data_IF_224419642615
#
_entry.id   IF_224419642615
#
_cell.length_a   1.000
_cell.length_b   1.000
_cell.length_c   1.000
_cell.angle_alpha   90.00
_cell.angle_beta   90.00
_cell.angle_gamma   90.00
#
_symmetry.space_group_name_H-M   'P 1'
#
loop_
_entity.id
_entity.type
_entity.pdbx_description
1 polymer ?
#
# COMPACT_ATOMS: atom_id res chain seq x y z
N UNK A 1 -1.99 -11.25 10.96
CA UNK A 1 -3.43 -11.48 10.23
C UNK A 1 -4.05 -9.78 9.46
N UNK A 2 -3.00 -8.81 10.19
CA UNK A 2 -3.16 -7.29 9.03
C UNK A 2 -2.74 -7.58 7.40
N UNK A 3 -1.83 -7.93 7.17
CA UNK A 3 -1.01 -8.37 6.08
C UNK A 3 -1.31 -9.04 5.47
N UNK A 4 -2.32 -10.33 5.64
CA UNK A 4 -3.12 -11.51 4.70
C UNK A 4 -4.18 -10.43 3.78
N UNK A 5 -4.90 -9.61 4.46
CA UNK A 5 -6.00 -8.75 4.31
C UNK A 5 -5.73 -7.77 3.13
N UNK A 6 -4.50 -6.55 3.48
CA UNK A 6 -4.22 -6.07 2.75
C UNK A 6 -3.94 -6.65 1.09
N UNK A 7 -2.88 -7.97 1.45
CA UNK A 7 -2.97 -8.25 0.29
C UNK A 7 -3.98 -8.60 -0.29
N UNK A 8 -5.02 -9.63 0.11
CA UNK A 8 -6.65 -9.86 -0.92
C UNK A 8 -7.28 -8.27 -1.13
N UNK A 9 -7.13 -7.69 -1.07
CA UNK A 9 -7.61 -6.32 -1.14
C UNK A 9 -6.44 -5.63 -2.58
N UNK A 10 -5.55 -5.89 -2.79
CA UNK A 10 -3.95 -5.50 -3.76
C UNK A 10 -4.51 -6.62 -4.65
N UNK A 11 -4.37 -7.84 -4.25
CA UNK A 11 -4.65 -8.94 -5.03
C UNK A 11 -6.00 -9.10 -6.40
N UNK A 12 -7.07 -8.34 -5.45
CA UNK A 12 -8.34 -7.78 -6.46
C UNK A 12 -7.71 -6.83 -7.37
N UNK A 13 -7.25 -5.81 -7.01
CA UNK A 13 -6.77 -4.80 -7.86
C UNK A 13 -6.01 -5.42 -9.15
N UNK A 14 -5.41 -6.37 -9.55
CA UNK A 14 -4.69 -7.25 -10.18
C UNK A 14 -5.44 -8.11 -11.12
N UNK A 15 -6.43 -8.54 -9.90
CA UNK A 15 -7.40 -9.73 -11.11
C UNK A 15 -8.27 -8.81 -11.67
N UNK A 16 -8.85 -7.88 -11.42
CA UNK A 16 -9.73 -7.21 -12.31
C UNK A 16 -9.26 -6.42 -13.63
N UNK A 17 -8.15 -6.48 -13.92
CA UNK A 17 -6.79 -6.39 -15.19
C UNK A 17 -6.46 -7.51 -15.89
N UNK A 18 -7.14 -8.05 -16.82
CA UNK A 18 -7.42 -9.32 -17.43
C UNK A 18 -8.10 -9.34 -18.78
N UNK A 19 -7.89 -8.33 -20.22
CA UNK A 19 -7.09 -8.65 -21.05
C UNK A 19 -6.99 -7.90 -22.09
N UNK A 20 -6.06 -7.48 -22.71
CA UNK A 20 -5.72 -7.09 -24.21
C UNK A 20 -4.06 -7.27 -24.73
N UNK A 21 -3.75 -7.36 -25.82
CA UNK A 21 -2.39 -8.00 -26.21
C UNK A 21 -1.48 -7.06 -26.20
N UNK A 22 -0.35 -6.54 -26.45
CA UNK A 22 0.98 -6.13 -26.30
C UNK A 22 0.71 -5.69 -27.82
N UNK A 23 0.46 -4.39 -28.22
CA UNK A 23 0.95 -3.54 -29.16
C UNK A 23 2.26 -2.80 -29.08
N UNK A 24 3.53 -3.18 -30.09
CA UNK A 24 4.38 -2.59 -30.30
C UNK A 24 4.09 -0.98 -30.80
N UNK A 25 5.16 -0.29 -30.37
CA UNK A 25 4.81 1.35 -30.69
C UNK A 25 6.37 1.28 -31.39
N UNK A 26 6.72 1.84 -32.23
CA UNK A 26 8.31 2.37 -32.05
C UNK A 26 9.13 3.29 -31.95
N UNK A 27 10.27 3.24 -32.18
CA UNK A 27 11.38 4.16 -31.66
C UNK A 27 11.22 4.75 -32.47
N UNK A 28 11.33 6.71 -32.08
CA UNK A 28 11.55 7.80 -32.90
C UNK A 28 12.83 8.12 -31.75
N UNK A 29 14.15 8.63 -32.23
CA UNK A 29 15.22 9.21 -31.70
C UNK A 29 15.16 10.31 -32.29
N UNK A 30 15.71 11.23 -31.17
CA UNK A 30 16.00 12.69 -31.74
C UNK A 30 16.51 13.22 -30.72
N UNK A 31 17.99 13.32 -30.37
CA UNK A 31 18.97 13.80 -29.08
C UNK A 31 18.71 15.17 -29.07
N UNK A 32 19.03 15.39 -28.01
CA UNK A 32 19.95 16.91 -27.91
C UNK A 32 20.27 16.91 -26.57
N UNK A 33 21.89 17.18 -26.41
CA UNK A 33 22.82 17.21 -25.30
C UNK A 33 21.97 18.48 -24.13
N UNK A 34 21.80 18.04 -22.97
CA UNK A 34 22.06 19.07 -22.28
C UNK A 34 22.78 18.88 -20.84
N UNK A 35 24.04 19.07 -20.20
CA UNK A 35 24.87 18.81 -19.11
C UNK A 35 23.71 19.30 -18.30
N UNK A 36 23.42 19.03 -17.06
CA UNK A 36 22.56 19.78 -15.72
C UNK A 36 23.68 18.50 -14.72
N UNK A 37 24.24 19.62 -14.19
CA UNK A 37 25.12 19.24 -12.73
C UNK A 37 23.50 19.28 -11.86
N UNK A 38 24.08 18.16 -11.17
CA UNK A 38 22.95 17.31 -10.19
C UNK A 38 23.53 17.80 -8.62
N UNK A 39 23.14 18.31 -7.49
CA UNK A 39 23.67 18.56 -6.30
C UNK A 39 24.17 17.61 -5.70
N UNK A 40 25.02 17.55 -4.92
CA UNK A 40 25.04 16.41 -3.85
C UNK A 40 24.66 16.57 -2.62
N UNK A 41 23.71 15.52 -2.66
CA UNK A 41 22.78 15.27 -1.32
C UNK A 41 23.13 13.65 -1.56
N UNK A 42 23.95 13.39 0.08
CA UNK A 42 23.65 12.07 0.96
C UNK A 42 23.69 10.89 -0.43
N UNK A 43 25.13 10.81 -0.85
CA UNK A 43 25.39 9.52 -2.07
C UNK A 43 25.84 8.61 -0.99
N UNK A 44 25.27 7.62 -0.39
CA UNK A 44 25.98 6.20 0.15
C UNK A 44 26.92 5.98 -0.62
N UNK A 45 28.19 5.94 0.60
CA UNK A 45 29.42 5.43 0.13
C UNK A 45 29.39 4.47 -0.81
N UNK A 46 29.09 4.13 -2.04
CA UNK A 46 29.11 3.20 -3.04
C UNK A 46 30.69 2.23 -2.57
N UNK A 47 30.31 1.01 -2.49
CA UNK A 47 31.28 -0.16 -2.62
C UNK A 47 31.90 -0.14 -4.08
N UNK A 48 33.03 1.15 -4.57
CA UNK A 48 34.00 0.82 -4.95
C UNK A 48 34.51 -0.31 -5.38
N UNK A 49 35.15 -0.91 -4.27
CA UNK A 49 35.21 -2.42 -4.71
C UNK A 49 34.73 -3.51 -4.71
N UNK A 50 33.46 -3.56 -5.41
CA UNK A 50 32.72 -4.57 -5.40
C UNK A 50 32.05 -5.08 -6.70
N UNK A 51 31.71 -4.06 -7.86
CA UNK A 51 31.86 -3.83 -9.00
C UNK A 51 32.39 -2.97 -10.00
N UNK A 52 32.61 -3.10 -11.25
CA UNK A 52 32.88 -2.47 -11.77
C UNK A 52 32.23 -1.28 -12.36
N UNK A 53 32.73 0.06 -12.43
CA UNK A 53 31.66 1.47 -12.62
C UNK A 53 30.85 1.21 -14.02
N UNK A 54 31.32 0.81 -14.89
CA UNK A 54 29.83 0.01 -15.89
C UNK A 54 28.95 -0.32 -15.61
N UNK A 55 28.92 -1.55 -14.93
CA UNK A 55 27.96 -2.61 -14.30
C UNK A 55 27.07 -2.01 -13.60
N UNK A 56 27.20 -0.55 -12.85
CA UNK A 56 27.06 -0.10 -11.53
C UNK A 56 26.02 1.21 -12.83
N UNK A 57 26.19 1.67 -13.47
CA UNK A 57 26.06 2.32 -14.53
C UNK A 57 24.61 1.95 -15.51
N UNK A 58 24.44 0.31 -15.83
CA UNK A 58 23.96 -0.16 -16.52
C UNK A 58 22.66 -0.84 -16.04
N UNK A 59 23.08 -0.80 -14.23
CA UNK A 59 22.13 -1.15 -13.38
C UNK A 59 21.04 0.16 -13.26
N UNK A 60 21.74 1.13 -12.71
CA UNK A 60 21.12 2.56 -12.94
C UNK A 60 20.28 2.63 -14.14
N UNK A 61 20.53 2.18 -14.99
CA UNK A 61 19.82 2.53 -16.96
C UNK A 61 18.53 1.50 -16.94
N UNK A 62 19.01 0.06 -16.41
CA UNK A 62 18.20 -0.83 -16.37
C UNK A 62 16.74 -0.77 -15.51
N UNK A 63 17.27 0.15 -14.51
CA UNK A 63 16.22 0.02 -13.08
C UNK A 63 15.10 1.23 -13.52
N UNK A 64 15.66 2.30 -14.70
CA UNK A 64 14.69 4.14 -14.92
C UNK A 64 15.82 5.07 -13.41
N UNK A 65 16.79 4.81 -13.18
CA UNK A 65 17.60 5.74 -12.52
C UNK A 65 16.81 5.98 -11.10
N UNK A 66 16.03 4.58 -10.27
CA UNK A 66 15.95 5.26 -9.23
C UNK A 66 17.13 5.12 -7.92
N UNK A 67 16.63 5.76 -6.52
CA UNK A 67 17.01 5.89 -5.56
C UNK A 67 17.59 4.40 -5.23
N UNK A 68 18.77 3.70 -4.95
CA UNK A 68 19.67 2.68 -4.22
C UNK A 68 19.87 2.59 -3.31
N UNK A 69 19.72 1.76 -2.50
CA UNK A 69 19.46 2.11 -1.03
C UNK A 69 21.03 1.29 -0.90
N UNK A 70 20.87 -0.34 -1.42
CA UNK A 70 21.98 -1.38 -1.20
C UNK A 70 21.97 -1.97 -2.85
N UNK A 71 23.33 -2.59 -2.66
CA UNK A 71 24.05 -3.00 -3.65
C UNK A 71 25.03 -3.97 -3.40
N UNK A 72 24.31 -5.34 -3.45
CA UNK A 72 25.78 -6.54 -2.73
C UNK A 72 25.39 -7.01 -3.28
N UNK A 73 26.69 -8.20 -3.95
CA UNK A 73 26.44 -9.40 -4.42
C UNK A 73 26.14 -10.69 -3.42
N UNK A 74 25.25 -11.53 -4.02
CA UNK A 74 24.68 -12.70 -3.29
C UNK A 74 25.07 -13.92 -3.93
N UNK A 75 24.46 -14.78 -3.20
CA UNK A 75 24.69 -16.50 -3.80
C UNK A 75 22.83 -16.63 -3.61
N UNK A 76 22.55 -16.69 -4.63
CA UNK A 76 21.09 -17.72 -4.92
C UNK A 76 20.85 -19.09 -5.07
N UNK A 77 20.40 -19.57 -4.17
CA UNK A 77 19.58 -21.28 -4.54
C UNK A 77 18.93 -21.13 -5.59
N UNK A 78 19.46 -22.13 -6.42
CA UNK A 78 18.46 -22.35 -7.48
C UNK A 78 17.63 -23.58 -7.55
N UNK A 79 18.74 -24.56 -6.83
CA UNK A 79 18.25 -25.90 -6.14
C UNK A 79 18.95 -26.36 -5.06
N UNK A 80 18.90 -27.04 -4.69
CA UNK A 80 19.26 -27.70 -3.11
C UNK A 80 21.14 -27.78 -3.28
N UNK A 81 21.52 -27.45 -3.19
CA UNK A 81 23.27 -27.11 -2.73
C UNK A 81 23.63 -26.68 -4.66
N UNK A 82 22.96 -26.25 -5.12
CA UNK A 82 23.04 -25.42 -6.35
C UNK A 82 23.10 -23.50 -6.43
N UNK A 83 24.25 -23.01 -6.05
CA UNK A 83 23.82 -21.47 -6.11
C UNK A 83 24.42 -20.83 -7.02
N UNK A 84 23.71 -19.79 -7.59
CA UNK A 84 24.55 -19.03 -8.66
C UNK A 84 24.37 -17.68 -8.25
N UNK A 85 25.44 -16.99 -8.73
CA UNK A 85 26.00 -15.43 -8.04
C UNK A 85 25.00 -14.49 -9.09
N UNK A 86 24.38 -13.69 -8.25
CA UNK A 86 23.83 -12.43 -8.21
C UNK A 86 23.80 -11.11 -7.53
N UNK A 87 23.08 -10.30 -8.28
CA UNK A 87 23.18 -8.58 -7.90
C UNK A 87 22.13 -8.58 -7.24
N UNK A 88 22.14 -8.36 -5.83
CA UNK A 88 20.56 -7.81 -5.30
C UNK A 88 21.00 -6.02 -4.81
N UNK A 89 19.76 -5.20 -5.57
CA UNK A 89 19.63 -4.28 -5.63
C UNK A 89 18.36 -3.97 -4.54
N UNK A 90 18.32 -2.80 -3.91
CA UNK A 90 17.33 -2.33 -3.22
C UNK A 90 16.75 -0.96 -3.41
N UNK A 91 15.83 -0.73 -3.58
CA UNK A 91 15.17 0.68 -4.00
C UNK A 91 14.29 0.80 -2.96
N UNK A 92 13.61 1.34 -2.61
CA UNK A 92 12.85 1.77 -1.46
C UNK A 92 11.15 0.80 -1.25
N UNK A 93 10.58 0.41 -2.36
CA UNK A 93 9.86 -0.57 -2.33
C UNK A 93 10.01 -2.03 -2.78
N UNK A 94 11.01 -1.87 -3.75
CA UNK A 94 11.48 -3.27 -4.65
C UNK A 94 12.70 -3.50 -4.57
N UNK A 95 12.91 -4.80 -4.39
CA UNK A 95 14.19 -5.88 -4.24
C UNK A 95 14.16 -6.40 -5.60
N UNK A 96 15.19 -6.13 -6.30
CA UNK A 96 16.14 -6.89 -7.65
C UNK A 96 17.35 -8.11 -7.61
N UNK A 97 16.87 -8.77 -8.61
CA UNK A 97 18.09 -9.95 -8.50
C UNK A 97 18.52 -9.67 -10.05
N UNK A 98 19.81 -9.35 -10.09
CA UNK A 98 20.09 -9.04 -11.37
C UNK A 98 21.15 -10.21 -11.81
N UNK A 99 21.33 -10.48 -13.00
CA UNK A 99 22.73 -11.29 -13.58
C UNK A 99 23.87 -10.28 -13.47
N UNK A 100 25.17 -11.36 -13.49
CA UNK A 100 26.24 -10.07 -13.33
C UNK A 100 26.84 -9.77 -14.48
N UNK A 101 26.35 -10.16 -16.20
CA UNK A 101 26.36 -9.72 -17.47
C UNK A 101 26.05 -8.17 -17.41
N UNK A 102 26.84 -7.83 -18.33
CA UNK A 102 26.77 -5.75 -19.20
C UNK A 102 26.13 -6.23 -20.43
N UNK A 103 25.49 -6.17 -20.87
CA UNK A 103 24.31 -5.25 -20.00
C UNK A 103 23.55 -5.78 -18.71
N UNK A 104 23.47 -5.13 -17.61
CA UNK A 104 22.68 -5.85 -16.64
C UNK A 104 21.48 -6.10 -17.18
N UNK A 105 21.09 -7.04 -16.47
CA UNK A 105 19.22 -7.59 -16.68
C UNK A 105 18.74 -7.89 -15.35
N UNK A 106 17.61 -7.71 -15.34
CA UNK A 106 16.84 -8.23 -14.01
C UNK A 106 16.07 -9.18 -14.73
N UNK A 107 16.51 -10.11 -13.64
CA UNK A 107 16.10 -11.68 -13.48
C UNK A 107 14.84 -11.83 -12.83
N UNK A 108 14.97 -11.33 -11.91
CA UNK A 108 13.29 -10.99 -10.87
C UNK A 108 13.69 -9.75 -9.97
N UNK A 109 12.39 -9.37 -9.56
CA UNK A 109 12.36 -8.08 -8.36
C UNK A 109 10.87 -8.58 -8.10
N UNK A 110 10.68 -8.11 -6.91
CA UNK A 110 9.16 -8.28 -5.83
C UNK A 110 9.58 -7.03 -4.78
N UNK A 111 8.36 -6.53 -4.66
CA UNK A 111 7.90 -5.54 -3.93
C UNK A 111 8.00 -6.12 -2.48
N UNK A 112 7.97 -4.98 -1.77
CA UNK A 112 7.84 -5.47 -0.32
C UNK A 112 6.52 -5.78 0.31
N UNK A 113 5.78 -5.44 -0.15
CA UNK A 113 4.25 -5.85 -0.60
C UNK A 113 3.86 -7.56 -0.39
N UNK A 114 5.24 -8.52 -1.39
CA UNK A 114 4.74 -9.49 -1.92
C UNK A 114 5.44 -10.43 -1.12
N UNK A 115 5.97 -9.56 0.32
CA UNK A 115 6.71 -10.74 0.94
C UNK A 115 5.75 -11.31 2.50
N UNK A 116 5.89 -12.26 2.44
CA UNK A 116 4.75 -13.27 3.41
C UNK A 116 5.68 -13.66 4.27
N UNK A 117 6.85 -13.91 3.82
CA UNK A 117 7.49 -14.00 5.45
C UNK A 117 9.32 -13.90 5.04
N UNK A 118 10.11 -13.14 5.37
CA UNK A 118 11.59 -13.00 5.99
C UNK A 118 12.41 -13.85 7.13
N UNK A 119 12.64 -15.11 6.24
CA UNK A 119 13.52 -15.62 7.69
C UNK A 119 14.77 -15.57 7.37
N UNK A 120 15.59 -15.28 8.56
CA UNK A 120 17.10 -15.64 8.82
C UNK A 120 17.42 -16.95 9.08
N UNK A 121 18.33 -17.76 8.28
CA UNK A 121 18.47 -19.45 8.52
C UNK A 121 19.60 -19.82 8.99
N UNK A 122 20.09 -18.73 8.91
CA UNK A 122 21.61 -18.42 9.68
C UNK A 122 21.98 -17.20 9.50
N UNK A 123 23.45 -16.36 10.00
CA UNK A 123 24.05 -15.67 10.22
C UNK A 123 23.91 -14.62 8.88
N UNK A 124 24.71 -15.49 7.89
CA UNK A 124 24.34 -14.82 6.44
C UNK A 124 23.85 -15.04 5.26
N UNK A 125 22.26 -15.75 5.89
CA UNK A 125 21.23 -16.30 4.81
C UNK A 125 19.87 -16.00 5.35
N UNK A 126 18.82 -15.50 4.26
CA UNK A 126 17.91 -15.44 4.14
C UNK A 126 17.06 -15.68 3.20
N UNK A 127 15.88 -16.29 3.64
CA UNK A 127 14.81 -16.76 3.00
C UNK A 127 13.93 -15.75 2.88
N UNK A 128 13.38 -15.14 1.68
CA UNK A 128 12.65 -14.62 1.48
C UNK A 128 11.42 -15.06 0.87
N UNK A 129 10.07 -15.32 1.12
CA UNK A 129 9.05 -16.07 0.68
C UNK A 129 8.13 -14.97 0.23
N UNK A 130 7.96 -14.92 -1.17
CA UNK A 130 6.60 -14.17 -1.61
C UNK A 130 5.10 -14.97 -2.38
N UNK A 131 4.72 -13.94 -2.45
CA UNK A 131 3.60 -14.59 -3.14
C UNK A 131 3.62 -15.61 -4.30
N UNK A 132 4.18 -15.02 -4.78
CA UNK A 132 5.00 -16.24 -6.44
C UNK A 132 6.16 -16.68 -6.30
N UNK A 133 6.96 -17.05 -5.39
CA UNK A 133 8.04 -17.60 -5.31
C UNK A 133 9.25 -17.51 -4.38
N UNK A 134 9.97 -18.45 -3.41
CA UNK A 134 10.71 -18.28 -2.52
C UNK A 134 12.28 -18.42 -3.06
N UNK A 135 12.77 -17.48 -2.33
CA UNK A 135 14.27 -17.11 -2.56
C UNK A 135 15.08 -17.40 -1.37
N UNK A 136 16.15 -18.20 -1.68
CA UNK A 136 17.14 -18.86 -0.24
C UNK A 136 18.74 -17.45 -0.63
N UNK A 137 18.94 -16.53 0.24
CA UNK A 137 19.94 -15.91 -0.51
C UNK A 137 20.74 -15.96 0.72
N UNK A 138 21.81 -15.95 0.11
CA UNK A 138 23.05 -16.12 0.68
C UNK A 138 24.31 -14.83 0.45
N UNK A 139 24.69 -14.20 1.68
CA UNK A 139 25.46 -12.98 2.11
C UNK A 139 26.70 -13.32 1.99
N UNK A 140 27.01 -12.33 1.58
CA UNK A 140 29.14 -12.09 1.90
C UNK A 140 29.16 -11.91 3.35
N UNK A 141 28.29 -11.08 4.15
CA UNK A 141 28.72 -10.88 5.32
C UNK A 141 27.07 -10.52 6.33
N UNK A 142 27.27 -11.09 7.21
CA UNK A 142 25.93 -11.09 8.23
C UNK A 142 25.83 -9.47 8.55
N UNK A 143 26.41 -8.78 8.48
CA UNK A 143 25.53 -7.03 7.97
C UNK A 143 25.09 -6.77 6.92
N UNK A 144 25.25 -7.50 6.00
CA UNK A 144 24.39 -7.39 4.67
C UNK A 144 23.42 -7.88 4.44
N UNK A 145 22.91 -8.91 5.25
CA UNK A 145 22.01 -9.35 5.47
C UNK A 145 20.49 -8.70 6.82
N UNK A 146 21.41 -8.24 7.49
CA UNK A 146 20.93 -7.15 8.43
C UNK A 146 20.26 -5.93 7.67
N UNK A 147 20.97 -5.41 6.60
CA UNK A 147 20.97 -3.91 6.03
C UNK A 147 19.78 -4.70 5.43
N UNK A 148 19.47 -5.75 4.38
CA UNK A 148 18.22 -6.30 4.12
C UNK A 148 17.13 -6.44 5.04
N UNK A 149 17.09 -6.73 5.68
CA UNK A 149 16.02 -7.49 6.37
C UNK A 149 15.27 -5.71 7.45
N UNK A 150 16.44 -5.10 7.72
CA UNK A 150 16.03 -3.58 8.61
C UNK A 150 15.75 -2.97 7.11
N UNK A 151 16.05 -2.39 5.70
CA UNK A 151 15.30 -2.01 4.60
C UNK A 151 13.94 -2.40 4.60
N UNK A 152 13.88 -3.84 4.67
CA UNK A 152 12.41 -4.31 3.99
C UNK A 152 11.57 -4.12 5.80
N UNK A 153 12.16 -4.34 6.62
CA UNK A 153 10.93 -4.06 7.91
C UNK A 153 10.67 -1.79 7.91
N UNK A 154 11.91 -1.21 7.73
CA UNK A 154 12.08 -0.18 7.15
C UNK A 154 11.02 0.64 6.04
N UNK A 155 11.17 0.32 4.80
CA UNK A 155 9.73 0.42 4.10
C UNK A 155 8.05 -0.41 4.49
N UNK A 156 8.43 -1.00 5.31
CA UNK A 156 6.94 -1.76 5.50
C UNK A 156 6.33 -0.58 6.74
N UNK A 157 7.69 -0.16 7.59
CA UNK A 157 7.00 0.96 8.44
C UNK A 157 6.39 1.80 8.50
N UNK A 158 6.74 2.47 6.98
CA UNK A 158 6.43 3.63 6.21
C UNK A 158 4.92 3.67 5.71
N UNK A 159 4.12 2.05 5.32
CA UNK A 159 3.09 1.81 4.51
C UNK A 159 2.21 1.62 6.07
N UNK A 160 2.55 1.39 7.09
CA UNK A 160 1.73 0.93 8.28
C UNK A 160 2.44 1.58 9.53
N UNK A 161 1.92 2.71 9.75
CA UNK A 161 2.80 3.03 11.04
C UNK A 161 2.34 2.02 12.44
N UNK A 162 1.47 1.80 13.13
CA UNK A 162 1.33 0.48 13.69
C UNK A 162 2.10 -0.45 13.79
N UNK A 163 3.07 -0.54 15.41
CA UNK A 163 4.09 -1.91 15.73
C UNK A 163 3.52 -3.17 15.40
N UNK A 164 2.37 -3.04 15.63
CA UNK A 164 1.72 -4.80 15.36
C UNK A 164 1.64 -5.46 13.66
N UNK A 165 1.63 -4.50 13.20
CA UNK A 165 1.91 -5.26 11.78
C UNK A 165 3.10 -5.19 11.46
N UNK A 166 4.38 -4.62 11.31
CA UNK A 166 6.02 -4.95 11.41
C UNK A 166 6.70 -5.57 12.56
N UNK A 167 6.04 -6.25 13.73
CA UNK A 167 6.56 -7.93 14.34
C UNK A 167 6.34 -8.82 13.74
N UNK A 168 4.86 -9.16 12.83
CA UNK A 168 5.22 -10.66 12.22
C UNK A 168 5.68 -11.15 11.23
N UNK A 169 7.17 -10.01 10.75
CA UNK A 169 8.21 -10.49 9.83
C UNK A 169 9.08 -11.26 10.78
N UNK A 170 9.09 -11.50 12.03
CA UNK A 170 10.21 -11.73 12.71
C UNK A 170 10.15 -13.41 13.57
N UNK A 171 8.65 -13.57 13.78
CA UNK A 171 7.94 -14.86 14.01
C UNK A 171 7.43 -15.97 13.31
N UNK A 172 8.17 -16.84 12.73
CA UNK A 172 7.76 -18.17 12.43
C UNK A 172 8.15 -18.90 13.44
N UNK A 173 6.96 -19.32 14.34
CA UNK A 173 7.19 -20.19 15.18
C UNK A 173 8.28 -20.26 15.98
N UNK A 174 8.38 -20.27 17.06
CA UNK A 174 8.75 -20.99 18.25
C UNK A 174 7.45 -20.57 19.58
N UNK A 175 7.00 -21.68 20.24
CA UNK A 175 6.29 -21.37 21.24
C UNK A 175 7.61 -21.75 22.66
N UNK A 176 7.58 -20.61 23.37
CA UNK A 176 8.00 -21.19 24.50
C UNK A 176 7.24 -20.17 25.22
N UNK A 177 6.75 -20.98 26.61
CA UNK A 177 4.88 -20.27 27.64
C UNK A 177 5.97 -19.08 28.15
N UNK A 178 5.11 -17.71 27.93
CA UNK A 178 5.82 -16.79 29.00
C UNK A 178 4.66 -16.18 29.99
N UNK A 179 5.52 -16.66 31.44
CA UNK A 179 5.28 -16.38 32.76
C UNK A 179 4.14 -14.92 32.61
N UNK A 180 3.53 -14.47 33.55
CA UNK A 180 2.81 -13.47 33.55
C UNK A 180 3.42 -12.60 34.46
N UNK A 181 4.19 -11.33 34.37
CA UNK A 181 4.48 -10.63 35.65
C UNK A 181 3.45 -9.39 35.69
N UNK A 182 3.11 -8.76 36.46
CA UNK A 182 2.95 -7.56 36.48
C UNK A 182 3.37 -6.52 36.82
N UNK A 183 2.98 -5.70 36.18
CA UNK A 183 3.67 -4.66 36.54
C UNK A 183 2.47 -3.21 35.71
N UNK A 184 1.81 -2.56 36.87
CA UNK A 184 1.16 -1.42 36.64
C UNK A 184 1.13 -0.17 36.04
N UNK A 185 0.03 0.85 35.61
CA UNK A 185 -0.14 1.32 34.61
C UNK A 185 0.31 2.80 35.07
N UNK A 186 1.71 3.35 35.04
CA UNK A 186 1.60 4.91 34.46
C UNK A 186 3.53 4.86 34.71
N UNK A 187 3.92 5.63 33.07
CA UNK A 187 5.15 6.40 33.22
C UNK A 187 5.02 6.94 31.67
N UNK A 188 5.29 8.05 31.80
CA UNK A 188 5.40 8.92 30.31
C UNK A 188 6.72 8.38 29.80
N UNK A 189 7.04 8.71 28.70
CA UNK A 189 8.14 9.64 28.03
C UNK A 189 8.49 9.50 26.71
N UNK A 190 8.48 10.56 25.99
CA UNK A 190 8.74 10.43 24.17
C UNK A 190 9.61 10.18 23.83
N UNK A 191 9.37 9.42 22.61
CA UNK A 191 10.30 8.79 21.64
C UNK A 191 9.53 9.05 20.40
N UNK A 192 9.42 10.01 19.61
CA UNK A 192 9.73 10.63 18.54
C UNK A 192 9.30 9.95 17.57
N UNK A 193 7.72 9.31 17.12
CA UNK A 193 7.15 9.06 15.98
C UNK A 193 7.44 10.87 14.72
N UNK A 194 8.52 10.71 14.43
CA UNK A 194 8.48 11.76 13.09
C UNK A 194 6.72 11.76 12.83
N UNK A 195 6.10 12.72 13.36
CA UNK A 195 4.71 13.09 12.38
C UNK A 195 5.09 12.57 10.67
N UNK A 196 4.57 11.77 10.38
CA UNK A 196 4.57 11.83 8.76
C UNK A 196 3.88 12.53 7.96
N UNK A 197 3.83 13.03 6.67
CA UNK A 197 2.98 14.19 6.61
C UNK A 197 1.50 13.68 6.56
N UNK A 198 0.74 13.85 6.34
CA UNK A 198 -0.71 13.40 6.36
C UNK A 198 -0.83 12.02 6.65
N UNK A 199 0.05 11.54 7.38
CA UNK A 199 -0.16 10.17 8.03
C UNK A 199 0.31 8.99 7.14
N UNK A 200 1.56 9.79 6.48
CA UNK A 200 2.30 9.19 5.59
C UNK A 200 1.84 8.13 4.24
N UNK A 201 0.73 9.24 3.85
CA UNK A 201 -0.46 9.42 2.87
C UNK A 201 0.70 8.93 1.10
N UNK A 202 1.57 9.62 0.97
CA UNK A 202 2.41 9.69 0.08
C UNK A 202 3.66 8.47 -0.66
N UNK A 203 3.98 7.95 1.15
CA UNK A 203 4.71 6.89 1.14
C UNK A 203 3.97 5.79 0.61
N UNK A 204 2.58 5.40 1.51
CA UNK A 204 2.03 4.13 1.20
C UNK A 204 1.43 4.77 -0.22
N UNK A 205 0.92 5.57 -1.04
CA UNK A 205 0.54 5.96 -2.49
C UNK A 205 1.66 5.45 -3.33
N UNK A 206 2.62 5.63 -3.01
CA UNK A 206 4.21 5.15 -3.47
C UNK A 206 4.69 4.06 -4.10
N UNK A 207 4.42 3.01 -2.44
CA UNK A 207 4.93 2.00 -2.35
C UNK A 207 3.33 1.13 -3.34
N UNK A 208 2.44 1.57 -3.17
CA UNK A 208 0.76 1.06 -4.30
C UNK A 208 1.22 1.04 -5.62
N UNK A 209 1.44 2.11 -5.82
CA UNK A 209 2.01 2.21 -7.32
C UNK A 209 3.06 1.98 -7.49
N UNK A 210 3.88 1.12 -6.55
CA UNK A 210 5.29 0.61 -7.14
C UNK A 210 4.84 -0.91 -7.30
N UNK A 211 3.87 -1.60 -6.41
CA UNK A 211 3.29 -2.77 -6.20
C UNK A 211 2.72 -3.34 -7.53
N UNK A 212 2.10 -1.87 -8.09
CA UNK A 212 0.62 -2.19 -9.19
C UNK A 212 1.45 -1.98 -10.60
N UNK A 213 2.52 -1.95 -10.37
CA UNK A 213 3.20 -1.38 -11.95
C UNK A 213 3.07 -0.30 -12.40
N UNK A 214 2.46 0.46 -11.70
CA UNK A 214 2.06 2.03 -11.90
C UNK A 214 3.13 3.54 -11.80
N UNK A 215 3.32 4.27 -12.65
CA UNK A 215 3.60 5.53 -12.37
C UNK A 215 2.87 6.19 -11.26
N UNK A 216 3.36 6.53 -10.14
CA UNK A 216 3.33 7.06 -9.02
C UNK A 216 2.84 8.87 -9.63
N UNK A 217 2.11 9.41 -9.63
CA UNK A 217 1.63 10.64 -9.82
C UNK A 217 2.32 11.86 -9.21
N UNK A 218 3.39 12.65 -9.18
CA UNK A 218 3.85 13.38 -8.43
C UNK A 218 2.84 14.91 -8.05
N UNK A 219 2.18 15.33 -8.80
CA UNK A 219 1.07 15.71 -8.27
C UNK A 219 -0.12 15.75 -7.20
N UNK A 220 -0.16 14.45 -7.20
CA UNK A 220 -0.83 13.99 -6.32
C UNK A 220 -0.33 13.82 -4.74
N UNK A 221 1.08 13.43 -4.54
CA UNK A 221 2.17 13.59 -3.45
C UNK A 221 2.53 15.13 -3.02
N UNK A 222 2.18 16.16 -4.17
CA UNK A 222 2.25 17.20 -3.81
C UNK A 222 1.17 17.89 -3.27
N UNK A 223 0.10 17.86 -3.37
CA UNK A 223 -1.25 18.07 -3.21
C UNK A 223 -1.23 17.61 -1.99
N UNK A 224 -1.37 16.50 -1.57
CA UNK A 224 -1.47 15.70 -0.29
C UNK A 224 0.11 16.22 0.77
N UNK A 225 1.03 16.35 0.19
CA UNK A 225 1.81 17.12 1.45
C UNK A 225 2.38 18.46 1.39
N UNK A 226 1.63 19.68 0.45
CA UNK A 226 1.64 20.61 0.41
C UNK A 226 0.39 21.23 0.77
N UNK A 227 -0.60 20.94 0.15
CA UNK A 227 -1.56 21.51 0.29
C UNK A 227 -2.49 21.04 1.67
N UNK A 228 -3.09 19.97 1.40
CA UNK A 228 -3.71 19.27 2.41
C UNK A 228 -3.04 19.27 3.76
N UNK A 229 -1.92 19.19 4.01
CA UNK A 229 -0.80 19.05 5.27
C UNK A 229 -0.48 20.78 5.69
N UNK A 230 -0.69 21.42 4.75
CA UNK A 230 -0.67 22.83 4.93
C UNK A 230 -2.06 23.38 6.28
N UNK A 231 -3.14 23.27 5.24
CA UNK A 231 -4.49 23.22 5.75
C UNK A 231 -4.74 22.58 6.43
N UNK A 232 -4.34 21.68 6.92
CA UNK A 232 -4.92 20.84 8.56
C UNK A 232 -5.49 19.86 8.03
N UNK A 233 -5.91 19.48 7.01
CA UNK A 233 -6.98 19.11 6.31
C UNK A 233 -7.52 17.56 6.08
N UNK A 234 -8.46 16.85 6.60
CA UNK A 234 -8.87 16.24 7.25
C UNK A 234 -9.47 15.31 6.45
N UNK A 235 -10.06 16.18 5.09
CA UNK A 235 -11.40 15.29 4.35
C UNK A 235 -10.30 15.22 3.12
N UNK A 236 -10.18 14.40 2.49
CA UNK A 236 -9.73 13.65 1.48
C UNK A 236 -10.66 14.38 0.37
N UNK A 237 -10.73 14.97 -0.26
CA UNK A 237 -11.77 15.23 -1.77
C UNK A 237 -11.42 14.74 -2.83
N UNK A 238 -12.16 13.24 -3.52
CA UNK A 238 -11.88 12.96 -4.74
C UNK A 238 -11.62 13.97 -5.87
N UNK A 239 -12.46 14.69 -5.51
CA UNK A 239 -12.81 15.85 -6.38
C UNK A 239 -11.41 16.55 -7.33
N UNK A 240 -10.35 16.66 -6.13
CA UNK A 240 -9.59 17.18 -6.42
C UNK A 240 -8.36 16.03 -7.32
N UNK A 241 -8.78 15.08 -7.69
CA UNK A 241 -7.96 13.85 -8.87
C UNK A 241 -8.57 13.68 -10.09
N UNK A 242 -9.77 14.20 -9.75
CA UNK A 242 -11.18 13.81 -10.82
C UNK A 242 -10.27 13.36 -12.34
N UNK A 243 -9.53 14.07 -12.85
CA UNK A 243 -9.02 14.51 -13.94
C UNK A 243 -7.96 13.27 -14.16
N UNK A 244 -7.38 12.29 -13.12
CA UNK A 244 -7.02 11.12 -12.90
C UNK A 244 -7.79 9.66 -13.66
N UNK A 245 -7.00 9.15 -14.19
CA UNK A 245 -7.81 7.83 -14.37
C UNK A 245 -7.80 7.19 -13.54
N UNK A 246 -9.11 6.51 -13.83
CA UNK A 246 -9.73 5.06 -12.99
C UNK A 246 -8.89 4.65 -11.90
N UNK A 247 -7.49 3.93 -12.47
CA UNK A 247 -6.58 3.54 -11.78
C UNK A 247 -5.98 4.04 -11.05
N UNK A 248 -5.38 5.30 -11.53
CA UNK A 248 -4.79 5.91 -10.20
C UNK A 248 -5.55 6.19 -9.37
N UNK A 249 -7.17 6.72 -9.60
CA UNK A 249 -7.67 7.12 -8.23
C UNK A 249 -7.91 5.87 -7.61
N UNK A 250 -8.28 5.04 -8.05
CA UNK A 250 -8.51 3.37 -6.93
C UNK A 250 -6.94 3.70 -6.00
N UNK A 251 -5.77 3.68 -6.72
CA UNK A 251 -4.50 3.60 -5.88
C UNK A 251 -4.35 4.70 -4.65
N UNK A 252 -4.84 5.72 -4.84
CA UNK A 252 -5.55 7.15 -4.61
C UNK A 252 -6.11 6.79 -2.97
N UNK A 253 -8.18 5.92 -3.25
CA UNK A 253 -8.52 5.46 -2.48
C UNK A 253 -7.78 4.07 -1.42
N UNK A 254 -7.01 3.23 -2.22
CA UNK A 254 -6.43 2.56 -1.57
C UNK A 254 -5.17 2.75 -0.70
N UNK A 255 -4.44 4.02 -0.69
CA UNK A 255 -3.70 4.54 0.44
C UNK A 255 -4.42 4.86 1.77
N UNK A 256 -5.91 4.80 1.73
CA UNK A 256 -6.37 5.36 2.84
C UNK A 256 -7.27 4.39 3.43
N UNK A 257 -7.03 3.45 3.40
CA UNK A 257 -7.22 2.32 4.08
C UNK A 257 -6.49 1.61 5.58
N UNK A 258 -5.43 2.25 5.44
CA UNK A 258 -4.66 2.00 6.78
C UNK A 258 -4.07 3.70 7.59
N UNK A 259 -4.31 4.86 7.00
CA UNK A 259 -3.88 6.36 6.46
C UNK A 259 -4.85 6.49 7.98
N UNK A 260 -3.67 7.74 9.06
CA UNK A 260 -4.11 7.97 10.12
C UNK A 260 -4.21 9.17 10.31
N UNK A 261 -4.56 9.98 9.19
CA UNK A 261 -4.85 11.60 9.63
C UNK A 261 -5.90 11.67 8.55
N UNK A 262 -6.03 11.09 7.87
CA UNK A 262 -8.17 11.79 6.84
C UNK A 262 -8.95 10.68 7.61
N UNK A 263 -9.96 11.44 8.04
CA UNK A 263 -10.63 10.90 9.00
C UNK A 263 -12.18 11.36 7.85
N UNK A 264 -12.18 11.86 6.64
CA UNK A 264 -12.97 11.59 6.11
C UNK A 264 -12.89 11.60 4.51
N UNK A 265 -13.40 10.49 3.82
CA UNK A 265 -13.53 10.18 2.43
C UNK A 265 -14.77 11.42 1.49
N UNK A 266 -14.56 12.04 1.20
CA UNK A 266 -15.49 12.91 -0.09
C UNK A 266 -15.70 12.94 -1.33
N UNK A 267 -16.98 12.00 -2.14
CA UNK A 267 -16.68 12.52 -3.48
C UNK A 267 -18.60 12.43 -3.55
N UNK A 268 -18.50 13.71 -4.15
CA UNK A 268 -19.92 14.00 -5.22
C UNK A 268 -19.67 14.73 -6.10
N UNK A 269 -21.24 14.18 -7.07
CA UNK A 269 -21.26 14.43 -8.49
C UNK A 269 -20.20 13.59 -9.26
N UNK A 270 -19.18 12.99 -9.21
CA UNK A 270 -18.37 11.58 -9.89
C UNK A 270 -18.50 10.57 -9.81
N UNK A 271 -19.00 10.11 -10.81
CA UNK A 271 -19.34 8.32 -11.01
C UNK A 271 -18.10 7.62 -10.47
N UNK A 272 -18.01 6.73 -9.60
CA UNK A 272 -17.14 5.74 -9.88
C UNK A 272 -16.72 4.61 -10.54
N UNK A 273 -15.34 4.48 -10.69
CA UNK A 273 -15.99 3.08 -11.74
C UNK A 273 -15.52 2.28 -11.01
N UNK A 274 -15.84 0.91 -10.92
CA UNK A 274 -16.42 -0.54 -10.52
C UNK A 274 -14.50 -0.87 -9.26
N UNK A 275 -13.47 -0.04 -9.73
CA UNK A 275 -12.21 -0.65 -9.22
C UNK A 275 -12.24 0.35 -7.79
N UNK A 276 -12.73 1.81 -8.32
CA UNK A 276 -12.21 2.25 -7.22
C UNK A 276 -13.31 1.96 -6.37
N UNK A 277 -14.40 1.80 -6.48
CA UNK A 277 -15.70 1.68 -5.44
C UNK A 277 -15.34 0.37 -4.66
N UNK A 278 -14.27 -0.85 -5.42
CA UNK A 278 -13.84 -1.60 -4.55
C UNK A 278 -12.87 -1.22 -3.35
N UNK A 279 -12.02 -0.33 -3.69
CA UNK A 279 -10.96 0.24 -2.82
C UNK A 279 -12.26 1.27 -1.82
N UNK A 280 -12.61 1.55 -1.80
CA UNK A 280 -13.80 2.52 -1.04
C UNK A 280 -14.18 1.16 -0.10
N UNK A 281 -14.66 0.24 0.01
CA UNK A 281 -15.18 -0.74 0.27
C UNK A 281 -14.01 -1.17 1.37
N UNK A 282 -13.10 -1.65 0.58
CA UNK A 282 -11.82 -1.81 1.26
C UNK A 282 -11.39 -0.76 2.49
N UNK A 283 -11.37 0.34 2.22
CA UNK A 283 -11.34 1.48 3.17
C UNK A 283 -12.02 1.49 4.13
N UNK A 284 -13.50 1.11 3.67
CA UNK A 284 -14.33 1.20 4.82
C UNK A 284 -14.06 -0.27 6.11
N UNK A 285 -13.79 -1.21 5.23
CA UNK A 285 -13.14 -2.94 5.68
C UNK A 285 -11.88 -2.55 7.10
N UNK A 286 -11.41 -1.69 7.06
CA UNK A 286 -9.67 -1.75 7.37
C UNK A 286 -9.45 -0.31 8.24
N UNK A 287 -10.08 0.79 7.59
CA UNK A 287 -9.89 2.00 8.00
C UNK A 287 -10.11 1.86 9.82
N UNK A 288 -9.82 2.34 10.67
CA UNK A 288 -9.84 2.74 12.03
C UNK A 288 -10.19 3.91 12.27
N UNK A 289 -10.03 4.79 11.07
CA UNK A 289 -9.60 6.72 11.37
C UNK A 289 -10.98 6.98 10.52
N UNK A 290 -11.11 6.44 9.65
CA UNK A 290 -12.58 7.13 8.31
C UNK A 290 -13.35 7.49 9.81
N UNK A 291 -13.85 8.30 9.79
CA UNK A 291 -15.25 9.08 10.78
C UNK A 291 -16.42 9.04 10.00
N UNK A 292 -15.64 9.73 8.49
CA UNK A 292 -17.57 10.18 7.45
C UNK A 292 -17.17 9.29 6.42
N UNK A 293 -17.71 9.17 5.57
CA UNK A 293 -17.74 8.39 4.18
C UNK A 293 -19.26 9.43 3.22
N UNK A 294 -18.84 10.39 2.65
CA UNK A 294 -19.34 10.60 1.91
C UNK A 294 -19.75 10.37 0.11
N UNK A 295 -20.67 9.64 -0.38
CA UNK A 295 -20.43 9.33 -1.65
C UNK A 295 -21.94 9.93 -2.82
N UNK A 296 -22.02 11.13 -2.84
CA UNK A 296 -23.05 11.70 -3.19
C UNK A 296 -22.98 11.60 -4.49
N UNK A 297 -24.17 11.19 -5.18
CA UNK A 297 -24.20 11.22 -6.76
C UNK A 297 -22.90 10.35 -7.47
N UNK A 298 -22.53 9.43 -6.91
CA UNK A 298 -21.48 8.87 -7.33
C UNK A 298 -21.55 7.50 -7.81
N UNK A 299 -22.60 7.26 -8.71
CA UNK A 299 -23.24 6.66 -9.55
C UNK A 299 -23.05 4.85 -8.57
N UNK A 300 -23.32 4.87 -8.06
CA UNK A 300 -23.72 3.48 -6.75
C UNK A 300 -25.00 3.09 -6.79
N UNK A 301 -25.25 1.61 -6.76
CA UNK A 301 -26.04 0.75 -7.04
C UNK A 301 -26.62 0.02 -5.79
N UNK A 302 -27.44 -1.11 -5.69
CA UNK A 302 -28.11 -1.68 -4.59
C UNK A 302 -26.61 -3.06 -4.29
N UNK A 303 -26.26 -3.38 -5.24
CA UNK A 303 -24.50 -4.13 -5.23
C UNK A 303 -23.78 -3.56 -4.12
N UNK A 304 -23.43 -2.27 -4.52
CA UNK A 304 -22.37 -1.74 -3.62
C UNK A 304 -23.05 -1.51 -2.13
N UNK A 305 -24.50 -1.31 -2.23
CA UNK A 305 -24.81 -1.45 -0.25
C UNK A 305 -25.00 -2.47 0.38
N UNK A 306 -25.09 -3.59 -0.41
CA UNK A 306 -24.99 -5.02 -0.04
C UNK A 306 -23.52 -5.32 0.51
N UNK A 307 -22.18 -4.93 -0.57
CA UNK A 307 -21.00 -4.61 0.08
C UNK A 307 -20.91 -4.35 0.76
N UNK A 308 -21.02 -3.04 0.96
CA UNK A 308 -20.62 -1.84 1.93
C UNK A 308 -21.33 -2.37 3.45
N UNK A 309 -22.68 -3.23 3.26
CA UNK A 309 -22.99 -3.17 5.26
C UNK A 309 -22.25 -5.05 5.34
N UNK A 310 -21.74 -6.00 4.21
CA UNK A 310 -20.77 -6.86 4.48
C UNK A 310 -19.84 -6.51 5.12
N UNK A 311 -18.73 -5.60 4.49
CA UNK A 311 -17.75 -5.41 4.87
C UNK A 311 -17.74 -4.45 5.82
N UNK A 312 -18.52 -3.57 5.95
CA UNK A 312 -18.37 -2.95 8.42
C UNK A 312 -18.75 -3.87 8.65
N UNK A 313 -19.89 -5.10 8.46
CA UNK A 313 -19.90 -6.26 9.38
C UNK A 313 -18.41 -7.06 9.82
N UNK A 314 -17.44 -6.81 9.37
CA UNK A 314 -15.88 -7.42 9.18
C UNK A 314 -14.81 -6.46 9.65
N UNK A 315 -15.47 -5.03 10.61
CA UNK A 315 -14.89 -3.79 10.84
C UNK A 315 -15.82 -3.45 12.14
N UNK A 316 -15.51 -4.37 13.37
CA UNK A 316 -15.99 -4.24 14.36
C UNK A 316 -15.42 -2.78 15.68
N UNK A 317 -14.41 -2.37 14.76
CA UNK A 317 -13.69 -1.59 15.31
C UNK A 317 -13.61 -0.23 14.20
N UNK A 318 -14.86 -0.30 13.65
CA UNK A 318 -15.01 1.26 12.61
C UNK A 318 -14.64 2.70 13.37
N UNK A 319 -14.66 3.63 12.90
CA UNK A 319 -14.47 4.54 13.74
C UNK A 319 -15.92 6.07 13.00
N UNK A 320 -16.34 5.16 11.65
CA UNK A 320 -17.21 5.56 10.94
C UNK A 320 -18.78 6.23 12.18
N UNK A 321 -19.01 7.34 11.87
CA UNK A 321 -20.59 7.78 12.83
C UNK A 321 -21.37 8.55 11.80
N UNK A 322 -20.40 9.02 10.26
CA UNK A 322 -21.57 9.86 9.58
C UNK A 322 -21.67 9.01 8.03
N UNK A 323 -22.56 8.90 8.00
CA UNK A 323 -22.54 7.92 6.21
C UNK A 323 -23.46 8.54 5.73
N UNK A 324 -23.00 9.37 4.39
CA UNK A 324 -24.07 10.06 2.77
C UNK A 324 -24.09 9.07 2.13
N UNK A 325 -25.03 8.82 1.27
CA UNK A 325 -25.11 7.99 0.23
C UNK A 325 -26.41 8.47 -1.01
N UNK A 326 -26.45 9.58 -0.68
CA UNK A 326 -27.62 10.60 -1.34
C UNK A 326 -27.09 10.73 -3.38
N UNK A 327 -28.37 10.43 -4.10
CA UNK A 327 -28.58 10.10 -5.25
C UNK A 327 -27.84 8.84 -5.77
N UNK A 328 -28.14 7.91 -5.15
CA UNK A 328 -27.93 6.76 -5.94
C UNK A 328 -28.64 5.67 -5.42
N UNK A 329 -29.22 4.77 -6.57
CA UNK A 329 -30.36 4.19 -6.59
C UNK A 329 -30.05 2.89 -6.02
N UNK A 330 -29.96 2.83 -4.46
CA UNK A 330 -29.47 1.56 -3.26
C UNK A 330 -30.42 0.95 -3.52
N UNK A 331 -31.94 1.13 -3.34
CA UNK A 331 -32.97 0.46 -3.55
C UNK A 331 -33.54 0.29 -1.77
N UNK A 332 -34.53 -0.75 -2.43
CA UNK A 332 -35.14 -1.30 -0.17
C UNK A 332 -34.32 -2.41 0.43
N UNK A 333 -33.74 -3.10 -0.47
CA UNK A 333 -32.88 -3.85 -0.42
C UNK A 333 -31.44 -3.44 0.14
N UNK A 334 -30.87 -2.71 -0.90
CA UNK A 334 -29.44 -2.07 -0.23
C UNK A 334 -29.93 -1.21 0.94
N UNK A 335 -30.72 -0.38 1.85
CA UNK A 335 -31.05 0.44 2.97
C UNK A 335 -31.03 -1.01 4.06
N UNK A 336 -31.97 -2.32 3.23
CA UNK A 336 -32.44 -3.19 4.60
C UNK A 336 -30.72 -3.79 5.00
N UNK A 337 -29.91 -3.80 4.36
CA UNK A 337 -28.48 -4.76 4.65
C UNK A 337 -27.49 -3.55 5.69
N UNK A 338 -27.33 -2.36 5.29
CA UNK A 338 -27.11 -1.16 5.76
C UNK A 338 -27.76 -1.22 6.87
N UNK A 339 -28.44 -0.97 7.43
CA UNK A 339 -29.27 -0.57 8.39
C UNK A 339 -29.35 -1.42 9.53
N UNK A 340 -28.70 -3.11 9.54
CA UNK A 340 -28.60 -3.65 10.42
C UNK A 340 -26.92 -3.13 10.81
N UNK A 341 -26.42 -3.15 10.00
CA UNK A 341 -24.80 -2.59 10.57
C UNK A 341 -24.38 -1.64 11.17
N UNK A 342 -25.57 -0.48 10.82
CA UNK A 342 -25.48 1.31 11.28
C UNK A 342 -26.16 1.20 12.76
N UNK A 343 -26.70 0.34 13.19
CA UNK A 343 -27.07 0.02 14.54
C UNK A 343 -25.80 -0.66 15.13
N UNK A 344 -24.69 -1.06 14.88
CA UNK A 344 -23.39 -1.67 15.18
C UNK A 344 -22.24 -0.92 15.75
N UNK A 345 -22.42 0.38 14.39
CA UNK A 345 -21.43 1.37 15.09
C UNK A 345 -20.73 1.59 16.44
N UNK A 346 -19.76 1.65 17.20
CA UNK A 346 -19.17 1.72 18.01
C UNK A 346 -19.64 3.08 18.95
N UNK A 347 -19.39 4.14 17.85
CA UNK A 347 -19.32 5.37 18.38
C UNK A 347 -21.30 5.92 18.11
N UNK A 348 -21.83 4.90 17.60
CA UNK A 348 -22.97 5.36 17.09
C UNK A 348 -23.23 5.98 16.02
N UNK A 349 -24.12 6.34 15.06
CA UNK A 349 -24.38 6.81 14.44
C UNK A 349 -25.19 8.29 14.24
N UNK A 350 -23.98 9.24 14.04
CA UNK A 350 -24.13 10.64 14.21
C UNK A 350 -25.12 11.11 12.84
N UNK A 351 -24.89 10.78 12.09
CA UNK A 351 -25.20 11.26 10.17
C UNK A 351 -25.54 10.35 9.72
N UNK A 352 -26.43 10.18 8.82
CA UNK A 352 -27.43 9.92 8.06
C UNK A 352 -28.08 10.34 6.56
N UNK A 353 -27.77 10.32 5.80
CA UNK A 353 -27.79 11.18 4.54
C UNK A 353 -28.25 10.35 3.20
N UNK A 354 -29.62 9.88 3.24
CA UNK A 354 -30.05 8.77 1.97
C UNK A 354 -30.83 9.38 1.14
N UNK A 355 -30.83 10.98 1.02
CA UNK A 355 -31.81 11.20 0.38
C UNK A 355 -32.17 11.09 -1.34
N UNK A 356 -32.68 10.37 -1.98
CA UNK A 356 -32.93 10.21 -3.43
C UNK A 356 -32.50 8.95 -3.89
N UNK A 357 -32.47 7.82 -3.14
CA UNK A 357 -31.92 6.56 -2.86
C UNK A 357 -32.65 5.35 -3.67
N UNK A 358 -34.01 5.68 -4.63
CA UNK A 358 -35.28 5.04 -4.90
C UNK A 358 -35.03 3.84 -4.11
N UNK A 359 -34.89 4.64 -2.67
CA UNK A 359 -35.48 3.78 -1.22
C UNK A 359 -37.32 4.23 -1.51
N UNK A 360 -38.57 3.00 -1.34
CA UNK A 360 -39.65 2.99 -1.26
C UNK A 360 -40.66 3.37 0.16
N UNK A 361 -42.03 3.57 0.78
CA UNK A 361 -42.09 3.96 2.10
C UNK A 361 -42.25 2.45 2.72
N UNK A 362 -42.46 0.97 1.86
CA UNK A 362 -41.84 -0.32 2.20
C UNK A 362 -40.49 0.02 2.86
N UNK A 363 -39.16 0.50 2.17
CA UNK A 363 -38.22 -0.13 2.64
C UNK A 363 -37.61 1.02 3.84
N UNK A 364 -38.62 2.16 4.12
CA UNK A 364 -38.01 2.68 5.64
C UNK A 364 -39.31 2.13 6.64
N UNK A 365 -40.15 1.38 6.40
CA UNK A 365 -41.02 0.74 7.41
C UNK A 365 -40.72 -0.95 7.69
N UNK A 366 -39.62 -0.53 7.09
CA UNK A 366 -38.72 -2.71 7.06
C UNK A 366 -38.15 -2.19 9.17
N UNK A 367 -39.13 -2.61 9.72
CA UNK A 367 -38.76 -2.22 11.36
C UNK A 367 -37.13 -2.75 11.41
N UNK A 368 -36.36 -2.09 11.78
CA UNK A 368 -35.09 -2.28 12.24
C UNK A 368 -35.36 -3.08 13.58
N UNK A 369 -35.36 -4.31 13.55
CA UNK A 369 -35.36 -5.38 14.80
C UNK A 369 -34.47 -5.41 14.84
#
# INVERSE_FOLDING_TARGET
MPFEHVQSALFKLQNHSFHKPATKVGEHVLGTNMAFFLPEGHVAEWNKRTFAPCYGYSIRKVLNRPPIHLLVRVKLETKPKKNEDRVLVLTTWRIYLLGLKVPAKVECSFNVLEIRALNALNHNQILVETEKATYSLKFPTSESADQVTRHVNSALAKIFPSPASVCLIRHGNVETPETPRDVSPNSESSTSTIHSICGGFSETYAALCDYNGQSCREEVQWDVDTIYHSEDNREFNLLDFCHLESRDLALIVAALAYNQWFTKLYCKDLRLGSEVAEQVLHTASKSHHLEELVLDNAGLKTDFALKLACVLSENPNTALHALTLSHNPLEDKGLSALSQQLLCFPKGLSKLCLSKTSITAKGINHKLK
#
